data_IF_812567389444
#
_entry.id   IF_812567389444
#
_cell.length_a   1.000
_cell.length_b   1.000
_cell.length_c   1.000
_cell.angle_alpha   90.00
_cell.angle_beta   90.00
_cell.angle_gamma   90.00
#
_symmetry.space_group_name_H-M   'P 1'
#
loop_
_entity.id
_entity.type
_entity.pdbx_description
1 polymer ?
#
# COMPACT_ATOMS: atom_id res chain seq x y z
N UNK A 1 5.39 9.33 -14.61
CA UNK A 1 4.59 8.01 -15.70
C UNK A 1 5.52 7.65 -16.72
N UNK A 2 5.48 6.35 -16.87
CA UNK A 2 5.79 6.02 -18.21
C UNK A 2 5.16 6.42 -19.89
N UNK A 3 3.83 6.61 -19.28
CA UNK A 3 2.83 7.13 -20.34
C UNK A 3 1.55 8.03 -19.38
N UNK A 4 1.13 8.50 -20.33
CA UNK A 4 -0.32 9.53 -19.50
C UNK A 4 -1.14 8.71 -19.50
N UNK A 5 -1.42 7.28 -19.89
CA UNK A 5 -2.60 6.46 -19.56
C UNK A 5 -2.58 5.55 -18.16
N UNK A 6 -1.17 5.90 -17.44
CA UNK A 6 -1.26 5.07 -15.81
C UNK A 6 -1.94 5.84 -15.15
N UNK A 7 -3.39 5.44 -15.00
CA UNK A 7 -3.88 6.35 -13.76
C UNK A 7 -3.80 5.53 -12.50
N UNK A 8 -3.23 4.09 -12.87
CA UNK A 8 -3.10 3.68 -11.69
C UNK A 8 -1.81 4.18 -10.34
N UNK A 9 -0.59 4.63 -10.78
CA UNK A 9 0.18 4.79 -10.30
C UNK A 9 -0.08 6.43 -9.45
N UNK A 10 -0.79 7.26 -10.01
CA UNK A 10 -1.46 8.76 -9.06
C UNK A 10 -2.20 8.43 -8.40
N UNK A 11 -3.72 7.61 -8.49
CA UNK A 11 -4.47 7.46 -7.78
C UNK A 11 -4.55 6.98 -6.45
N UNK A 12 -3.43 6.41 -6.08
CA UNK A 12 -3.32 6.08 -4.96
C UNK A 12 -2.25 7.22 -3.83
N UNK A 13 -1.12 7.58 -4.67
CA UNK A 13 -0.03 7.91 -3.82
C UNK A 13 -0.10 9.50 -4.76
N UNK A 14 0.34 10.61 -3.65
CA UNK A 14 0.37 11.76 -4.52
C UNK A 14 1.69 11.70 -5.34
N UNK A 15 1.86 12.04 -6.47
CA UNK A 15 3.08 12.32 -7.58
C UNK A 15 4.11 12.57 -6.81
N UNK A 16 5.34 11.76 -6.83
CA UNK A 16 6.93 11.81 -6.46
C UNK A 16 7.05 11.39 -4.99
N UNK A 17 6.24 10.65 -4.34
CA UNK A 17 6.06 10.48 -3.07
C UNK A 17 6.46 9.19 -2.77
N UNK A 18 6.87 8.29 -3.47
CA UNK A 18 6.73 6.48 -3.54
C UNK A 18 7.66 6.02 -4.28
N UNK A 19 8.44 5.24 -3.81
CA UNK A 19 9.30 4.30 -4.51
C UNK A 19 9.22 3.04 -4.09
N UNK A 20 8.80 1.97 -5.26
CA UNK A 20 8.95 0.81 -4.97
C UNK A 20 10.06 -0.01 -5.11
N UNK A 21 11.14 -0.33 -3.78
CA UNK A 21 12.51 -1.08 -3.80
C UNK A 21 12.52 -2.62 -4.38
N UNK A 22 13.29 -3.44 -4.73
CA UNK A 22 13.60 -4.44 -5.16
C UNK A 22 14.09 -4.93 -3.30
N UNK A 23 13.42 -6.05 -3.47
CA UNK A 23 13.89 -7.35 -1.97
C UNK A 23 15.44 -6.84 -1.75
N UNK A 24 16.35 -6.92 -2.64
CA UNK A 24 17.97 -6.61 -2.38
C UNK A 24 18.36 -5.01 -2.74
N UNK A 25 17.57 -4.05 -2.56
CA UNK A 25 17.91 -2.65 -2.72
C UNK A 25 18.38 -2.12 -1.88
N UNK A 26 18.37 -3.00 -0.12
CA UNK A 26 19.15 -2.38 1.34
C UNK A 26 20.34 -2.99 1.26
N UNK A 27 20.95 -4.11 0.04
CA UNK A 27 22.04 -4.44 0.59
C UNK A 27 23.16 -3.77 -0.13
N UNK A 28 22.68 -2.85 -0.88
CA UNK A 28 23.66 -1.92 -1.37
C UNK A 28 23.98 -0.63 -0.84
N UNK A 29 23.75 -0.35 0.34
CA UNK A 29 23.41 0.76 1.19
C UNK A 29 24.00 -0.03 2.77
N UNK A 30 25.12 0.07 2.48
CA UNK A 30 26.25 -0.75 3.41
C UNK A 30 26.93 -0.09 4.48
N UNK A 31 27.57 1.57 3.97
CA UNK A 31 28.49 2.42 4.62
C UNK A 31 28.76 2.17 6.04
N UNK A 32 27.21 2.56 6.87
CA UNK A 32 27.88 2.53 8.17
C UNK A 32 27.03 1.56 8.62
N UNK A 33 25.94 0.64 8.04
CA UNK A 33 25.60 -0.86 8.34
C UNK A 33 26.39 -1.78 7.74
N UNK A 34 26.12 -3.25 8.46
CA UNK A 34 26.25 -4.44 7.80
C UNK A 34 25.79 -5.41 8.15
N UNK A 35 24.63 -5.82 6.91
CA UNK A 35 23.41 -6.49 7.06
C UNK A 35 23.89 -8.34 7.94
N UNK A 36 23.12 -8.81 8.83
CA UNK A 36 23.14 -9.25 9.68
C UNK A 36 22.03 -10.87 9.49
N UNK A 37 21.24 -10.71 8.55
CA UNK A 37 20.20 -11.57 8.15
C UNK A 37 19.26 -10.77 7.14
N UNK A 38 18.11 -11.32 6.17
CA UNK A 38 18.09 -10.91 5.05
C UNK A 38 16.37 -12.36 4.94
N UNK A 39 15.09 -11.35 5.16
CA UNK A 39 14.26 -12.52 4.96
C UNK A 39 13.16 -11.86 4.04
N UNK A 40 12.51 -12.61 3.10
CA UNK A 40 11.21 -12.24 2.19
C UNK A 40 9.85 -12.81 2.73
N UNK A 41 8.47 -12.10 2.64
CA UNK A 41 7.15 -12.44 3.00
C UNK A 41 6.90 -12.36 1.56
N UNK A 42 5.74 -13.64 1.25
CA UNK A 42 4.77 -13.25 0.58
C UNK A 42 4.19 -12.11 0.38
N UNK A 43 3.53 -11.52 -0.59
CA UNK A 43 2.38 -10.29 -0.94
C UNK A 43 1.18 -11.26 -0.80
N UNK A 44 0.97 -12.52 -0.35
CA UNK A 44 -0.58 -12.82 -0.41
C UNK A 44 -0.93 -12.71 1.58
N UNK A 45 0.38 -12.21 2.16
CA UNK A 45 -0.06 -11.54 3.73
C UNK A 45 -0.43 -9.72 3.30
N UNK A 46 0.31 -9.41 2.68
CA UNK A 46 -0.49 -7.73 2.78
C UNK A 46 -1.39 -7.89 1.34
N UNK A 47 -1.84 -8.69 0.52
CA UNK A 47 -3.16 -8.32 -0.14
C UNK A 47 -4.27 -9.19 0.58
N UNK A 48 -4.35 -10.16 1.87
CA UNK A 48 -4.96 -10.14 2.76
C UNK A 48 -5.35 -9.20 4.15
N UNK A 49 -4.00 -8.31 3.90
CA UNK A 49 -4.20 -7.42 5.33
C UNK A 49 -5.02 -6.28 4.63
N UNK A 50 -5.17 -6.05 3.39
CA UNK A 50 -6.00 -5.43 2.42
C UNK A 50 -7.55 -5.65 2.51
N UNK A 51 -7.69 -6.97 1.95
CA UNK A 51 -9.04 -7.07 2.03
C UNK A 51 -9.90 -7.56 2.92
N UNK A 52 -9.37 -7.73 4.40
CA UNK A 52 -9.55 -7.67 5.72
C UNK A 52 -10.09 -5.95 5.85
N UNK A 53 -9.36 -4.93 5.05
CA UNK A 53 -9.38 -3.54 5.34
C UNK A 53 -10.45 -3.25 4.70
N UNK A 54 -10.41 -3.48 3.31
CA UNK A 54 -11.90 -3.40 2.73
C UNK A 54 -13.50 -3.48 3.22
N UNK A 55 -13.22 -4.75 3.55
CA UNK A 55 -13.91 -5.62 4.18
C UNK A 55 -14.87 -4.95 5.56
N UNK A 56 -13.92 -4.54 6.34
CA UNK A 56 -14.50 -3.43 7.90
C UNK A 56 -14.80 -2.21 7.11
N UNK A 57 -14.60 -1.72 6.11
CA UNK A 57 -14.60 -0.60 5.45
C UNK A 57 -16.40 -0.45 5.32
N UNK A 58 -16.11 -1.64 4.16
CA UNK A 58 -17.98 -1.50 3.87
C UNK A 58 -18.94 -1.87 4.87
N UNK A 59 -18.65 -2.79 5.44
CA UNK A 59 -19.01 -3.79 6.64
C UNK A 59 -19.52 -1.91 7.83
N UNK A 60 -18.79 -1.13 8.10
CA UNK A 60 -19.28 -0.21 8.42
C UNK A 60 -19.75 1.15 8.03
N UNK A 61 -19.80 1.05 6.77
CA UNK A 61 -19.93 2.77 6.27
C UNK A 61 -21.00 3.14 6.44
N UNK A 62 -22.16 3.05 6.83
CA UNK A 62 -23.18 3.48 7.40
C UNK A 62 -22.55 4.44 8.88
N UNK A 63 -21.45 4.29 9.60
CA UNK A 63 -20.99 4.97 10.22
C UNK A 63 -19.87 5.82 10.23
N UNK A 64 -19.42 5.45 8.67
CA UNK A 64 -17.75 6.01 8.34
C UNK A 64 -18.41 7.43 7.43
N UNK A 65 -19.63 6.95 7.07
CA UNK A 65 -20.17 8.26 5.91
C UNK A 65 -20.63 9.55 7.05
N UNK A 66 -21.20 9.54 7.51
CA UNK A 66 -21.02 10.63 9.28
C UNK A 66 -19.76 11.46 9.38
N UNK A 67 -19.00 10.20 10.08
CA UNK A 67 -17.74 10.43 10.41
C UNK A 67 -16.53 11.43 9.47
N UNK A 68 -17.09 11.06 7.89
CA UNK A 68 -16.34 11.71 6.88
C UNK A 68 -16.54 13.07 6.41
N UNK A 69 -17.98 12.98 6.38
CA UNK A 69 -19.08 14.12 6.58
C UNK A 69 -18.82 15.13 7.27
N UNK A 70 -18.46 14.96 8.69
CA UNK A 70 -17.89 15.63 10.14
C UNK A 70 -16.49 16.78 9.28
N UNK A 71 -15.46 15.61 9.22
CA UNK A 71 -14.18 15.51 8.25
C UNK A 71 -13.95 16.76 7.31
N UNK A 72 -14.81 16.34 6.37
CA UNK A 72 -14.46 16.83 4.68
C UNK A 72 -15.98 18.51 4.73
N UNK A 73 -16.75 18.14 5.83
CA UNK A 73 -17.62 19.33 5.06
C UNK A 73 -18.63 18.96 3.95
N UNK A 74 -18.66 18.15 3.78
CA UNK A 74 -19.76 17.74 2.58
C UNK A 74 -20.07 16.62 2.30
N UNK A 75 -21.36 15.82 2.05
CA UNK A 75 -21.37 14.35 1.76
C UNK A 75 -20.85 13.90 0.19
N UNK A 76 -20.48 15.24 -1.03
CA UNK A 76 -19.60 14.54 -2.12
C UNK A 76 -18.00 14.41 -1.98
N UNK A 77 -17.55 15.36 -0.86
CA UNK A 77 -16.25 15.07 -0.50
C UNK A 77 -15.88 13.61 0.41
N UNK A 78 -16.54 13.33 1.38
CA UNK A 78 -17.22 12.26 2.23
C UNK A 78 -16.69 10.55 1.39
N UNK A 79 -17.67 11.06 -0.06
CA UNK A 79 -17.88 9.97 -0.39
C UNK A 79 -16.70 9.86 -1.52
N UNK A 80 -15.91 10.40 -2.33
CA UNK A 80 -14.67 10.44 -2.80
C UNK A 80 -13.64 10.25 -1.52
N UNK A 81 -13.92 10.66 -0.42
CA UNK A 81 -12.44 10.07 -0.02
C UNK A 81 -13.20 8.46 1.01
N UNK A 82 -14.31 8.06 1.06
CA UNK A 82 -14.65 6.50 0.95
C UNK A 82 -14.10 5.94 -0.11
N UNK A 83 -14.15 5.99 -1.32
CA UNK A 83 -13.93 5.60 -2.81
C UNK A 83 -12.42 5.79 -3.15
N UNK A 84 -11.71 6.57 -2.41
CA UNK A 84 -10.16 7.12 -2.32
C UNK A 84 -9.86 5.36 -1.16
N UNK A 85 -10.02 5.50 -0.32
CA UNK A 85 -9.65 4.43 0.21
C UNK A 85 -10.12 3.02 0.02
N UNK A 86 -11.47 2.82 -0.45
CA UNK A 86 -11.96 1.56 -1.16
C UNK A 86 -10.83 1.19 -2.23
N UNK A 87 -10.07 2.06 -3.26
CA UNK A 87 -9.81 2.59 -4.20
C UNK A 87 -8.07 2.11 -3.53
N UNK A 88 -7.62 2.23 -2.33
CA UNK A 88 -6.31 1.90 -1.59
C UNK A 88 -6.40 0.70 -1.34
N UNK A 89 -7.31 -0.14 -0.76
CA UNK A 89 -7.73 -1.62 -0.65
C UNK A 89 -7.46 -1.64 -1.81
N UNK A 90 -8.26 -1.97 -2.81
CA UNK A 90 -8.13 -2.51 -3.95
C UNK A 90 -6.85 -2.74 -4.79
N UNK A 91 -5.98 -1.57 -4.59
CA UNK A 91 -4.85 -1.74 -5.16
C UNK A 91 -4.03 -2.11 -4.74
N UNK A 92 -4.06 -2.32 -2.91
CA UNK A 92 -3.16 -3.00 -2.25
C UNK A 92 -3.10 -4.57 -2.50
N UNK A 93 -4.59 -4.78 -2.40
CA UNK A 93 -5.01 -6.49 -2.74
C UNK A 93 -4.49 -7.01 -4.09
N UNK A 94 -5.09 -6.09 -4.97
CA UNK A 94 -4.52 -7.11 -6.71
C UNK A 94 -3.05 -7.05 -6.46
N UNK A 95 -2.30 -5.66 -6.73
CA UNK A 95 -0.70 -5.69 -6.60
C UNK A 95 0.52 -6.56 -5.70
N UNK A 96 -0.29 -7.12 -4.19
CA UNK A 96 0.36 -7.79 -3.52
C UNK A 96 0.09 -9.23 -3.86
N UNK A 97 -1.41 -9.57 -4.29
CA UNK A 97 -1.98 -10.73 -4.73
C UNK A 97 -1.49 -10.84 -5.87
N UNK A 98 -0.79 -10.61 -7.13
CA UNK A 98 -0.78 -10.89 -8.20
C UNK A 98 0.52 -11.98 -8.30
N UNK A 99 0.34 -12.78 -9.16
CA UNK A 99 0.74 -14.04 -9.66
C UNK A 99 1.29 -14.65 -8.65
N UNK A 100 0.10 -15.51 -7.97
CA UNK A 100 0.05 -15.98 -6.32
C UNK A 100 1.10 -15.39 -5.19
N UNK A 101 1.45 -13.99 -5.11
CA UNK A 101 2.07 -12.70 -4.46
C UNK A 101 3.47 -12.99 -4.31
N UNK A 102 4.07 -13.47 -5.49
CA UNK A 102 5.54 -13.69 -5.90
C UNK A 102 6.13 -12.75 -6.67
N UNK A 103 5.26 -11.87 -6.90
CA UNK A 103 5.90 -9.99 -7.31
C UNK A 103 6.28 -9.66 -6.69
N UNK A 104 5.24 -8.31 -5.73
CA UNK A 104 5.39 -7.49 -4.93
C UNK A 104 5.22 -8.12 -3.23
N UNK A 105 6.01 -7.83 -2.77
CA UNK A 105 6.08 -8.91 -1.52
C UNK A 105 6.51 -7.83 -0.56
N UNK A 106 6.96 -7.92 0.53
CA UNK A 106 8.08 -7.57 2.13
C UNK A 106 9.24 -7.78 2.42
N UNK A 107 9.88 -7.41 2.73
CA UNK A 107 11.42 -7.66 2.65
C UNK A 107 11.61 -6.82 4.46
N UNK A 108 12.55 -8.02 4.97
CA UNK A 108 13.11 -7.69 6.59
C UNK A 108 14.55 -7.68 6.20
N UNK A 109 15.15 -6.79 6.71
CA UNK A 109 16.42 -6.65 6.37
C UNK A 109 16.83 -6.70 8.49
N UNK A 110 17.86 -7.28 8.71
CA UNK A 110 18.44 -7.22 10.12
C UNK A 110 19.53 -6.86 9.65
N UNK A 111 20.22 -5.31 10.44
CA UNK A 111 21.56 -4.77 10.46
C UNK A 111 22.73 -4.68 11.56
N UNK A 112 23.62 -4.84 11.84
CA UNK A 112 24.47 -4.50 12.71
C UNK A 112 25.05 -3.30 12.43
N UNK A 113 25.60 -2.34 13.28
CA UNK A 113 26.80 -1.12 13.56
C UNK A 113 27.34 -1.90 12.69
N UNK A 114 28.60 -1.04 11.45
CA UNK A 114 29.68 -1.29 11.28
C UNK A 114 30.87 -0.45 11.87
#
# INVERSE_FOLDING_TARGET
PLDEDDWFTEYVFPAGTMIIPSASFFLYFQDDVSVVNHWTLSGKHFSRTNEEWLKRLDANVEVIKPMFVTLTGSEEEAMKLINYWRGFCLSGMEMFGYNNGEEWMASHVLFKKK
#
